data_IF_400740801687
#
_entry.id   IF_400740801687
#
_cell.length_a   1.000
_cell.length_b   1.000
_cell.length_c   1.000
_cell.angle_alpha   90.00
_cell.angle_beta   90.00
_cell.angle_gamma   90.00
#
_symmetry.space_group_name_H-M   'P 1'
#
loop_
_entity.id
_entity.type
_entity.pdbx_description
1 polymer ?
#
# COMPACT_ATOMS: atom_id res chain seq x y z
N UNK A 1 1.06 -53.39 -58.59
CA UNK A 1 1.34 -53.83 -57.10
C UNK A 1 1.51 -51.47 -56.78
N UNK A 2 0.31 -51.16 -56.79
CA UNK A 2 0.56 -50.12 -56.40
C UNK A 2 0.64 -49.75 -55.04
N UNK A 3 1.92 -48.90 -54.27
CA UNK A 3 1.93 -48.59 -53.48
C UNK A 3 1.46 -46.92 -53.02
N UNK A 4 0.75 -47.10 -52.34
CA UNK A 4 -0.32 -46.32 -51.53
C UNK A 4 0.83 -45.13 -50.64
N UNK A 5 1.43 -44.25 -50.92
CA UNK A 5 2.04 -43.06 -49.66
C UNK A 5 0.71 -42.32 -49.23
N UNK A 6 0.86 -42.64 -47.88
CA UNK A 6 0.47 -41.40 -47.10
C UNK A 6 1.09 -40.47 -46.44
N UNK A 7 0.13 -38.84 -46.99
CA UNK A 7 0.15 -38.25 -46.75
C UNK A 7 0.06 -37.48 -44.84
N UNK A 8 0.91 -37.61 -44.18
CA UNK A 8 0.86 -36.80 -42.91
C UNK A 8 0.95 -35.24 -42.98
N UNK A 9 -0.35 -34.58 -43.01
CA UNK A 9 -0.30 -33.62 -43.03
C UNK A 9 -0.32 -33.12 -41.47
N UNK A 10 0.60 -32.33 -40.69
CA UNK A 10 0.74 -32.26 -39.66
C UNK A 10 0.16 -30.90 -39.25
N UNK A 11 -1.24 -30.80 -39.12
CA UNK A 11 -1.88 -29.74 -38.28
C UNK A 11 -0.84 -29.08 -37.44
N UNK A 12 -0.26 -27.84 -37.33
CA UNK A 12 -0.23 -27.08 -36.46
C UNK A 12 -1.22 -26.52 -35.83
N UNK A 13 -1.59 -26.33 -34.86
CA UNK A 13 -2.47 -25.60 -33.88
C UNK A 13 -1.59 -24.37 -33.79
N UNK A 14 -1.73 -24.04 -33.62
CA UNK A 14 -1.61 -22.06 -33.28
C UNK A 14 -2.13 -21.91 -31.55
N UNK A 15 -1.77 -22.77 -30.98
CA UNK A 15 -2.22 -22.02 -29.28
C UNK A 15 -1.95 -20.86 -29.43
N UNK A 16 -2.88 -19.70 -29.06
CA UNK A 16 -2.65 -18.65 -28.48
C UNK A 16 -2.06 -18.10 -27.32
N UNK A 17 -1.05 -17.98 -27.53
CA UNK A 17 -0.08 -17.98 -25.86
C UNK A 17 -0.78 -16.46 -24.98
N UNK A 18 -1.70 -16.66 -24.49
CA UNK A 18 -2.06 -15.24 -23.43
C UNK A 18 -1.01 -14.88 -22.97
N UNK A 19 -0.41 -13.52 -23.01
CA UNK A 19 0.48 -13.05 -22.35
C UNK A 19 -0.41 -12.21 -21.39
N UNK A 20 -0.04 -12.09 -19.63
CA UNK A 20 -0.35 -12.13 -19.22
C UNK A 20 -0.35 -10.82 -19.25
N UNK A 21 -1.49 -9.42 -19.24
CA UNK A 21 -1.39 -8.47 -19.35
C UNK A 21 -1.10 -7.72 -18.16
N UNK A 22 -0.20 -6.45 -17.51
CA UNK A 22 0.47 -5.77 -16.76
C UNK A 22 -0.06 -4.58 -16.81
N UNK A 23 -1.05 -4.01 -15.79
CA UNK A 23 -1.57 -2.65 -15.47
C UNK A 23 -1.22 -2.31 -14.14
N UNK A 24 -1.04 -1.02 -14.38
CA UNK A 24 -0.10 -0.03 -13.50
C UNK A 24 -0.82 1.10 -13.19
N UNK A 25 -0.89 1.71 -12.34
CA UNK A 25 -1.17 3.34 -12.33
C UNK A 25 -0.51 4.11 -11.77
N UNK A 26 -0.25 5.62 -12.17
CA UNK A 26 -0.24 6.74 -11.18
C UNK A 26 -1.21 7.12 -10.57
N UNK A 27 -1.59 7.30 -9.37
CA UNK A 27 -3.00 7.70 -8.71
C UNK A 27 -3.23 9.23 -8.37
N UNK A 28 -2.20 9.72 -9.23
CA UNK A 28 -2.16 11.59 -9.36
C UNK A 28 -1.04 11.63 -10.64
N UNK A 29 -2.49 12.35 -11.25
CA UNK A 29 -1.57 12.95 -12.18
C UNK A 29 -2.30 14.67 -12.34
N UNK A 30 -1.19 15.69 -12.24
CA UNK A 30 -1.89 17.01 -12.45
C UNK A 30 -1.20 17.44 -13.65
N UNK A 31 -2.57 18.54 -14.48
CA UNK A 31 -1.63 19.24 -15.78
C UNK A 31 -1.97 20.37 -14.98
N UNK A 32 -1.48 21.57 -15.94
CA UNK A 32 -1.89 23.12 -15.81
C UNK A 32 -1.63 23.89 -14.42
N UNK A 33 -2.27 25.31 -14.10
CA UNK A 33 -2.25 26.30 -13.34
C UNK A 33 -3.09 26.36 -12.34
N UNK A 34 -2.39 26.89 -11.16
CA UNK A 34 -3.51 27.53 -10.12
C UNK A 34 -2.77 28.78 -9.72
N UNK A 35 -3.34 29.52 -9.84
CA UNK A 35 -2.86 31.06 -9.57
C UNK A 35 -1.01 31.37 -10.27
N UNK A 36 -0.10 31.86 -9.44
CA UNK A 36 0.92 31.48 -9.98
C UNK A 36 1.78 30.43 -9.75
N UNK A 37 1.54 29.31 -9.42
CA UNK A 37 1.83 28.05 -9.68
C UNK A 37 1.36 27.10 -10.49
N UNK A 38 2.27 26.72 -11.40
CA UNK A 38 2.28 25.70 -12.56
C UNK A 38 2.21 24.04 -11.85
N UNK A 39 1.85 23.39 -12.31
CA UNK A 39 1.85 21.91 -12.32
C UNK A 39 1.82 21.06 -13.67
N UNK A 40 2.72 20.19 -13.74
CA UNK A 40 2.92 19.29 -15.00
C UNK A 40 3.15 18.08 -14.34
N UNK A 41 3.04 16.76 -14.88
CA UNK A 41 3.32 15.26 -14.87
C UNK A 41 4.25 14.76 -15.84
N UNK A 42 5.07 14.62 -15.89
CA UNK A 42 6.15 13.68 -16.61
C UNK A 42 5.77 11.66 -16.38
N UNK A 43 5.27 11.49 -17.20
CA UNK A 43 4.94 10.07 -17.13
C UNK A 43 6.76 9.55 -18.11
N UNK A 44 7.40 7.79 -17.41
CA UNK A 44 8.88 7.71 -18.08
C UNK A 44 7.83 6.62 -17.62
N UNK A 45 7.87 5.30 -19.15
CA UNK A 45 8.00 4.34 -19.28
C UNK A 45 9.88 3.72 -19.38
N UNK A 46 9.90 2.33 -18.72
CA UNK A 46 10.86 1.21 -19.87
C UNK A 46 10.37 0.01 -19.23
N UNK A 47 10.59 -0.53 -20.55
CA UNK A 47 10.18 -1.70 -21.12
C UNK A 47 11.48 -2.64 -20.87
N UNK A 48 11.60 -3.64 -20.04
CA UNK A 48 12.97 -4.48 -19.89
C UNK A 48 12.55 -6.14 -20.35
N UNK A 49 11.11 -6.30 -20.68
CA UNK A 49 10.69 -7.57 -21.21
C UNK A 49 10.78 -7.12 -22.92
N UNK A 50 9.80 -8.04 -23.33
CA UNK A 50 9.65 -8.08 -24.63
C UNK A 50 9.21 -6.95 -25.37
N UNK A 51 9.29 -6.46 -26.59
CA UNK A 51 8.97 -5.60 -27.53
C UNK A 51 6.93 -5.19 -26.90
N UNK A 52 6.66 -4.20 -26.80
CA UNK A 52 5.52 -4.45 -26.15
C UNK A 52 4.70 -2.73 -26.45
N UNK A 53 3.41 -2.73 -26.35
CA UNK A 53 2.49 -1.95 -26.55
C UNK A 53 2.01 -1.27 -25.64
N UNK A 54 2.01 -0.35 -25.22
CA UNK A 54 2.11 0.44 -23.76
C UNK A 54 0.86 1.71 -23.97
N UNK A 55 -0.22 1.37 -23.23
CA UNK A 55 -1.46 1.73 -23.59
C UNK A 55 -1.18 3.09 -22.12
N UNK A 56 -1.78 4.12 -22.51
CA UNK A 56 -1.12 5.24 -21.44
C UNK A 56 -2.93 5.95 -21.48
N UNK A 57 -3.43 6.03 -20.60
CA UNK A 57 -5.25 6.33 -20.44
C UNK A 57 -5.22 7.65 -18.79
N UNK A 58 -6.01 8.20 -18.85
CA UNK A 58 -5.94 9.38 -18.32
C UNK A 58 -7.30 9.63 -17.83
N UNK A 59 -7.23 9.71 -16.67
CA UNK A 59 -9.08 9.88 -16.03
C UNK A 59 -9.11 10.82 -15.18
N UNK A 60 -10.61 11.68 -14.71
CA UNK A 60 -10.67 12.58 -13.61
C UNK A 60 -10.74 11.85 -12.33
N UNK A 61 -10.83 12.31 -11.91
CA UNK A 61 -11.20 11.77 -10.38
C UNK A 61 -12.33 11.26 -9.66
N UNK A 62 -13.56 11.20 -10.83
CA UNK A 62 -14.77 10.49 -11.08
C UNK A 62 -14.84 9.56 -11.92
N UNK A 63 -13.17 9.28 -12.58
CA UNK A 63 -13.36 8.34 -13.00
C UNK A 63 -13.59 8.67 -15.02
N UNK A 64 -13.93 9.35 -15.13
CA UNK A 64 -14.35 9.89 -16.79
C UNK A 64 -13.03 10.51 -17.31
N UNK A 65 -13.49 10.06 -18.47
CA UNK A 65 -12.12 10.00 -19.73
C UNK A 65 -11.64 11.61 -19.25
N UNK A 66 -9.96 11.67 -18.85
CA UNK A 66 -9.05 13.52 -18.93
C UNK A 66 -8.58 13.45 -20.12
N UNK A 67 -9.02 14.33 -20.75
CA UNK A 67 -8.25 14.99 -22.19
C UNK A 67 -7.11 16.08 -22.00
N UNK A 68 -5.83 15.40 -22.59
CA UNK A 68 -4.34 16.22 -22.10
C UNK A 68 -3.52 16.02 -22.85
N UNK A 69 -2.91 17.06 -23.43
CA UNK A 69 -2.09 17.17 -24.54
C UNK A 69 -0.73 16.62 -24.33
N UNK A 70 -0.51 16.01 -25.45
CA UNK A 70 0.96 15.25 -25.25
C UNK A 70 1.54 14.71 -26.31
N UNK A 71 2.69 16.22 -26.62
CA UNK A 71 2.89 17.02 -27.49
C UNK A 71 2.22 17.30 -28.82
N UNK A 72 1.98 16.92 -29.65
CA UNK A 72 0.25 17.61 -30.92
C UNK A 72 -0.49 16.69 -30.95
N UNK A 73 -0.71 15.78 -29.71
CA UNK A 73 -2.24 14.93 -29.78
C UNK A 73 -2.77 15.47 -28.76
N UNK A 74 -3.46 16.00 -28.55
CA UNK A 74 -4.93 15.75 -27.37
C UNK A 74 -5.82 15.14 -27.36
N UNK A 75 -6.12 13.99 -26.16
CA UNK A 75 -6.50 12.80 -26.73
C UNK A 75 -6.54 12.30 -24.87
N UNK A 76 -7.84 11.62 -24.12
CA UNK A 76 -7.51 10.54 -23.40
C UNK A 76 -6.55 9.55 -23.21
N UNK A 77 -6.08 8.98 -24.17
CA UNK A 77 -5.68 7.40 -24.45
C UNK A 77 -4.75 8.06 -25.55
N UNK A 78 -3.48 7.12 -25.15
CA UNK A 78 -2.41 7.14 -26.50
C UNK A 78 -1.57 5.79 -26.34
N UNK A 79 -1.42 5.24 -27.35
CA UNK A 79 -0.34 4.39 -27.27
C UNK A 79 1.05 4.36 -28.11
N UNK A 80 1.75 3.52 -27.16
CA UNK A 80 3.80 3.95 -27.84
C UNK A 80 3.92 2.31 -27.94
N UNK A 81 4.60 2.57 -28.62
CA UNK A 81 5.34 1.17 -28.98
C UNK A 81 6.37 1.15 -28.26
N UNK A 82 7.04 0.16 -27.24
CA UNK A 82 8.62 0.26 -26.43
C UNK A 82 9.08 -1.08 -27.03
N UNK A 83 9.97 -0.60 -27.68
CA UNK A 83 11.01 -1.69 -27.75
C UNK A 83 11.42 -2.55 -26.82
N UNK A 84 12.51 -3.94 -26.44
CA UNK A 84 12.91 -4.59 -25.47
C UNK A 84 14.14 -3.03 -24.86
N UNK A 85 14.43 -3.30 -23.66
CA UNK A 85 15.26 -2.05 -23.28
C UNK A 85 15.17 -1.00 -23.63
N UNK A 86 13.76 -0.41 -24.25
CA UNK A 86 13.56 1.03 -24.60
C UNK A 86 12.64 1.86 -23.72
N UNK A 87 12.81 2.90 -23.68
CA UNK A 87 12.13 3.93 -22.77
C UNK A 87 11.25 5.20 -23.46
N UNK A 88 10.23 5.20 -22.82
CA UNK A 88 9.28 6.77 -23.34
C UNK A 88 9.11 7.53 -21.97
N UNK A 89 9.15 8.89 -22.42
CA UNK A 89 9.21 9.97 -21.23
C UNK A 89 8.16 10.92 -22.66
N UNK A 90 6.51 11.22 -21.96
CA UNK A 90 5.68 12.53 -22.23
C UNK A 90 5.53 13.13 -20.96
N UNK A 91 5.53 14.17 -21.37
CA UNK A 91 5.10 15.31 -20.55
C UNK A 91 4.02 16.41 -20.53
N UNK A 92 3.25 16.55 -19.41
CA UNK A 92 2.20 17.46 -20.09
C UNK A 92 2.52 18.71 -20.27
N UNK A 93 1.93 19.95 -20.31
CA UNK A 93 1.92 21.22 -21.22
C UNK A 93 2.38 21.96 -19.61
N UNK A 94 1.36 21.96 -18.65
CA UNK A 94 0.95 23.20 -17.65
C UNK A 94 0.59 24.21 -18.00
N UNK A 95 0.11 24.73 -18.89
CA UNK A 95 -0.52 26.00 -19.49
C UNK A 95 -1.94 25.99 -19.27
N UNK A 96 -3.18 25.20 -18.79
CA UNK A 96 -4.34 25.31 -19.13
C UNK A 96 -4.90 25.86 -17.45
N UNK A 97 -6.06 25.85 -17.48
CA UNK A 97 -6.63 25.86 -15.50
C UNK A 97 -6.12 24.46 -15.57
N UNK A 98 -5.59 24.37 -13.84
CA UNK A 98 -5.32 23.52 -13.16
C UNK A 98 -5.84 22.29 -13.63
N UNK A 99 -6.24 20.77 -14.00
CA UNK A 99 -6.94 20.08 -13.83
C UNK A 99 -6.20 18.50 -13.18
N UNK A 100 -6.86 17.80 -12.54
CA UNK A 100 -6.19 16.68 -11.37
C UNK A 100 -7.01 14.81 -11.48
N UNK A 101 -6.12 14.42 -12.00
CA UNK A 101 -6.65 13.19 -12.65
C UNK A 101 -6.13 11.74 -11.95
N UNK A 102 -5.91 10.94 -12.54
CA UNK A 102 -4.77 9.62 -12.80
C UNK A 102 -5.02 9.03 -13.85
N UNK A 103 -3.57 8.44 -14.33
CA UNK A 103 -3.29 7.98 -15.60
C UNK A 103 -3.17 5.81 -14.73
N UNK A 104 -3.45 5.38 -16.02
CA UNK A 104 -3.60 3.88 -16.45
C UNK A 104 -3.04 3.49 -17.30
N UNK A 105 -1.93 2.68 -16.94
CA UNK A 105 -1.03 2.05 -17.94
C UNK A 105 -1.18 0.41 -18.51
N UNK A 106 -1.74 0.19 -19.37
CA UNK A 106 -1.87 -1.11 -19.69
C UNK A 106 -0.92 -1.49 -20.53
N UNK A 107 -0.31 -2.97 -20.78
CA UNK A 107 0.88 -3.37 -21.43
C UNK A 107 1.04 -4.88 -21.76
N UNK A 108 1.46 -5.53 -22.70
CA UNK A 108 1.64 -6.69 -23.17
C UNK A 108 2.66 -7.44 -22.31
N UNK A 109 2.28 -7.99 -21.52
CA UNK A 109 3.75 -8.69 -21.05
C UNK A 109 4.01 -7.68 -18.91
N UNK A 110 5.06 -8.24 -18.66
CA UNK A 110 5.16 -7.72 -17.11
C UNK A 110 6.46 -6.98 -17.15
N UNK A 111 6.97 -6.49 -18.63
CA UNK A 111 8.54 -5.96 -18.36
C UNK A 111 8.32 -4.32 -18.42
N UNK A 112 7.47 -4.03 -18.74
CA UNK A 112 6.85 -2.60 -18.55
C UNK A 112 6.81 -2.26 -17.24
N UNK A 113 7.29 -0.92 -16.53
CA UNK A 113 7.46 0.04 -15.16
C UNK A 113 7.20 1.02 -16.04
N UNK A 114 7.50 1.87 -14.41
CA UNK A 114 7.01 3.13 -14.77
C UNK A 114 7.42 4.32 -13.61
N UNK A 115 7.33 5.58 -14.02
CA UNK A 115 7.31 6.59 -12.67
C UNK A 115 6.57 8.19 -13.19
N UNK A 116 6.17 8.39 -12.59
CA UNK A 116 5.28 9.75 -12.64
C UNK A 116 6.59 11.17 -12.17
N UNK A 117 6.97 12.30 -12.90
CA UNK A 117 7.91 13.13 -12.18
C UNK A 117 6.59 14.13 -12.10
N UNK A 118 6.60 14.98 -11.14
CA UNK A 118 5.18 16.08 -10.77
C UNK A 118 6.44 17.14 -10.59
N UNK A 119 6.25 18.22 -11.29
CA UNK A 119 6.65 19.21 -11.71
C UNK A 119 5.66 20.23 -10.72
N UNK A 120 6.06 21.36 -9.62
CA UNK A 120 5.71 22.35 -9.65
C UNK A 120 6.37 23.71 -10.07
N UNK A 121 6.12 24.40 -10.80
CA UNK A 121 6.89 25.77 -11.09
C UNK A 121 6.31 26.85 -11.10
N UNK A 122 6.82 28.15 -11.02
CA UNK A 122 6.50 29.54 -10.77
C UNK A 122 5.81 30.21 -12.17
N UNK A 123 4.55 30.53 -12.59
CA UNK A 123 3.94 30.89 -13.84
C UNK A 123 4.74 32.59 -14.63
N UNK A 124 5.14 33.13 -14.02
CA UNK A 124 5.59 34.27 -14.33
C UNK A 124 7.47 34.03 -15.03
N UNK A 125 7.72 33.56 -14.09
CA UNK A 125 9.12 33.26 -14.56
C UNK A 125 9.47 31.52 -15.17
N UNK A 126 8.70 30.61 -15.00
CA UNK A 126 8.94 29.26 -15.45
C UNK A 126 10.21 28.47 -14.62
N UNK A 127 10.14 28.98 -13.40
CA UNK A 127 11.27 28.40 -12.73
C UNK A 127 10.77 27.09 -11.92
N UNK A 128 11.41 26.10 -11.66
CA UNK A 128 10.61 24.99 -11.45
C UNK A 128 10.92 25.23 -9.50
N UNK A 129 9.90 24.97 -9.06
CA UNK A 129 10.17 25.16 -7.49
C UNK A 129 10.41 23.67 -6.48
N UNK A 130 9.49 22.87 -7.27
CA UNK A 130 10.08 21.42 -6.75
C UNK A 130 9.47 20.43 -7.33
N UNK A 131 10.23 18.85 -7.18
CA UNK A 131 9.80 18.17 -8.49
C UNK A 131 10.12 16.87 -7.28
N UNK A 132 9.39 15.57 -8.05
CA UNK A 132 9.28 14.66 -7.21
C UNK A 132 9.03 13.57 -8.23
N UNK A 133 9.66 12.40 -8.40
CA UNK A 133 9.87 10.98 -9.00
C UNK A 133 8.91 10.08 -8.04
N UNK A 134 7.71 9.77 -8.31
CA UNK A 134 6.85 9.42 -8.00
C UNK A 134 6.75 7.52 -8.85
N UNK A 135 7.37 6.26 -8.16
CA UNK A 135 6.69 5.27 -8.66
C UNK A 135 5.43 5.06 -9.29
N UNK A 136 5.54 3.82 -10.18
CA UNK A 136 3.62 3.59 -10.63
C UNK A 136 3.43 2.76 -9.34
N UNK A 137 2.10 2.57 -9.51
CA UNK A 137 1.46 1.55 -8.30
C UNK A 137 0.55 0.64 -8.77
N UNK A 138 0.67 -0.32 -7.93
CA UNK A 138 -0.22 -1.56 -8.33
C UNK A 138 -1.59 -2.03 -7.50
N UNK A 139 -2.52 -2.87 -7.75
CA UNK A 139 -3.25 -2.74 -6.48
C UNK A 139 -2.97 -3.41 -5.57
N UNK A 140 -3.30 -2.99 -4.09
CA UNK A 140 -2.99 -3.93 -3.05
C UNK A 140 -4.11 -3.24 -2.18
N UNK A 141 -4.71 -4.51 -1.68
CA UNK A 141 -5.71 -4.87 -0.23
C UNK A 141 -4.77 -4.44 0.84
N UNK A 142 -5.60 -3.83 1.26
CA UNK A 142 -4.56 -3.29 2.96
C UNK A 142 -3.76 -2.76 2.95
N UNK A 143 -3.37 -1.84 3.21
CA UNK A 143 -1.91 -1.01 3.48
C UNK A 143 -1.45 -0.17 4.82
N UNK A 144 -0.21 0.17 4.93
CA UNK A 144 -0.17 0.92 5.47
C UNK A 144 0.94 2.07 5.53
N UNK A 145 0.75 3.50 5.49
CA UNK A 145 1.79 4.25 5.85
C UNK A 145 2.60 4.79 6.36
N UNK A 146 3.61 5.46 6.47
CA UNK A 146 4.18 6.49 7.58
C UNK A 146 3.57 8.20 7.00
N UNK A 147 3.04 8.32 8.56
CA UNK A 147 2.28 9.99 8.24
C UNK A 147 4.04 10.57 9.25
N UNK A 148 3.88 11.83 8.90
CA UNK A 148 4.89 12.80 9.27
C UNK A 148 4.26 13.96 9.07
N UNK A 149 3.74 14.82 9.57
CA UNK A 149 3.00 16.09 9.62
C UNK A 149 3.70 17.18 10.83
N UNK A 150 4.85 16.88 11.64
CA UNK A 150 5.58 17.52 12.31
C UNK A 150 5.76 18.69 11.46
N UNK A 151 5.42 20.24 12.18
CA UNK A 151 6.02 21.67 11.45
C UNK A 151 5.66 21.71 10.37
N UNK A 152 6.57 21.72 9.40
CA UNK A 152 6.13 22.19 8.15
C UNK A 152 5.98 21.18 7.43
N UNK A 153 5.77 19.76 7.66
CA UNK A 153 5.24 18.51 6.49
C UNK A 153 4.35 18.51 6.94
N UNK A 154 3.90 17.80 5.74
CA UNK A 154 2.86 17.34 5.91
C UNK A 154 2.53 15.91 4.64
N UNK A 155 2.32 14.67 5.18
CA UNK A 155 1.84 13.61 4.28
C UNK A 155 0.79 13.70 3.65
N UNK A 156 0.89 13.43 2.61
CA UNK A 156 -0.35 13.40 1.05
C UNK A 156 -0.41 12.18 0.94
N UNK A 157 -1.93 11.19 0.81
CA UNK A 157 -2.24 10.09 -0.02
C UNK A 157 -2.87 10.05 -0.84
N UNK A 158 -2.52 9.91 -2.23
CA UNK A 158 -3.83 9.78 -3.49
C UNK A 158 -3.88 7.60 -3.38
N UNK A 159 -5.16 8.45 -3.43
CA UNK A 159 -6.04 6.37 -3.55
C UNK A 159 -6.99 6.53 -4.80
N UNK A 160 -6.45 5.31 -5.51
CA UNK A 160 -7.56 5.25 -6.42
C UNK A 160 -8.18 3.89 -6.47
N UNK A 161 -9.41 3.81 -6.68
CA UNK A 161 -10.09 2.31 -6.64
C UNK A 161 -10.09 2.00 -7.91
N UNK A 162 -9.42 0.94 -8.64
CA UNK A 162 -9.19 0.48 -10.16
C UNK A 162 -10.61 -0.09 -10.40
N UNK A 163 -11.76 -0.84 -9.77
CA UNK A 163 -12.40 -1.34 -10.35
C UNK A 163 -13.41 -0.81 -10.96
N UNK A 164 -13.92 -1.81 -12.17
CA UNK A 164 -14.79 -0.85 -12.99
C UNK A 164 -16.04 0.47 -12.20
N UNK A 165 -16.19 1.03 -13.26
CA UNK A 165 -17.61 1.83 -12.29
C UNK A 165 -18.70 1.76 -12.41
N UNK A 166 -19.72 2.04 -11.94
CA UNK A 166 -20.68 1.61 -11.67
C UNK A 166 -21.71 0.72 -10.77
N UNK A 167 -20.80 0.66 -9.07
CA UNK A 167 -21.29 0.41 -8.22
C UNK A 167 -21.80 1.50 -6.90
N UNK A 168 -22.48 1.04 -5.93
CA UNK A 168 -22.12 1.33 -4.69
C UNK A 168 -20.76 1.52 -4.33
N UNK A 169 -20.32 2.88 -3.68
CA UNK A 169 -18.78 2.98 -3.48
C UNK A 169 -18.62 2.46 -1.78
N UNK A 170 -17.95 0.89 -2.18
CA UNK A 170 -17.49 0.82 -0.65
C UNK A 170 -17.03 1.53 -0.27
N UNK A 171 -16.46 1.77 1.15
CA UNK A 171 -16.18 1.75 2.14
C UNK A 171 -14.73 1.63 2.76
N UNK A 172 -14.27 2.55 2.42
CA UNK A 172 -12.24 2.22 2.62
C UNK A 172 -12.14 3.21 4.27
N UNK A 173 -11.82 2.15 5.15
CA UNK A 173 -11.57 2.42 6.56
C UNK A 173 -10.10 2.75 6.66
N UNK A 174 -9.94 4.10 7.39
CA UNK A 174 -8.72 4.33 7.12
C UNK A 174 -8.51 4.62 9.09
N UNK A 175 -7.83 4.11 9.53
CA UNK A 175 -7.46 4.08 10.60
C UNK A 175 -5.42 5.32 11.27
N UNK A 176 -6.00 5.75 11.70
CA UNK A 176 -4.57 6.46 12.56
C UNK A 176 -4.11 6.28 13.83
N UNK A 177 -2.68 5.54 13.74
CA UNK A 177 -2.26 5.52 14.77
C UNK A 177 -1.38 6.09 15.46
N UNK A 178 -0.30 6.02 16.66
CA UNK A 178 0.41 7.14 16.75
C UNK A 178 2.01 6.49 16.60
N UNK A 179 3.03 7.33 17.24
CA UNK A 179 4.20 5.84 17.04
C UNK A 179 4.16 5.34 18.11
N UNK A 180 3.61 4.88 19.11
CA UNK A 180 3.30 3.81 19.94
C UNK A 180 2.05 2.60 19.79
N UNK A 181 1.31 3.30 18.44
CA UNK A 181 0.74 2.14 17.91
C UNK A 181 -0.24 2.54 18.21
N UNK A 182 -0.60 3.16 19.21
CA UNK A 182 -2.27 3.73 19.75
C UNK A 182 -3.10 4.11 18.54
N UNK A 183 -4.30 3.72 18.49
CA UNK A 183 -5.20 4.06 17.90
C UNK A 183 -5.78 5.60 18.20
N UNK A 184 -5.39 6.45 17.58
CA UNK A 184 -6.22 7.71 17.61
C UNK A 184 -7.51 8.53 16.89
N UNK A 185 -8.17 7.56 15.92
CA UNK A 185 -9.38 7.60 14.73
C UNK A 185 -9.21 7.04 13.80
N UNK A 186 -10.72 7.02 13.54
CA UNK A 186 -11.03 5.91 12.92
C UNK A 186 -11.82 6.38 11.48
N UNK A 187 -11.57 6.10 10.67
CA UNK A 187 -13.07 7.16 9.33
C UNK A 187 -13.03 6.20 8.55
N UNK A 188 -14.22 6.11 7.59
CA UNK A 188 -14.72 5.50 6.65
C UNK A 188 -14.43 6.35 5.37
N UNK A 189 -14.16 5.97 4.10
CA UNK A 189 -13.78 7.04 3.13
C UNK A 189 -15.11 6.47 1.86
N UNK A 190 -16.00 6.86 1.75
CA UNK A 190 -16.78 6.24 0.44
C UNK A 190 -15.84 6.24 -1.39
N UNK A 191 -15.43 5.42 -1.49
CA UNK A 191 -14.59 5.62 -2.97
C UNK A 191 -15.07 4.48 -3.87
N UNK A 192 -16.03 5.23 -5.17
CA UNK A 192 -16.32 4.20 -5.66
C UNK A 192 -15.76 3.33 -7.23
N UNK A 193 -15.69 2.46 -7.40
CA UNK A 193 -15.30 2.23 -8.23
C UNK A 193 -15.12 2.77 -9.86
N UNK A 194 -13.46 3.22 -10.09
CA UNK A 194 -12.94 4.34 -11.45
C UNK A 194 -12.36 5.70 -10.52
N UNK A 195 -13.16 6.23 -8.94
CA UNK A 195 -12.65 7.01 -8.48
C UNK A 195 -11.40 7.06 -8.14
N UNK A 196 -10.80 7.88 -7.59
CA UNK A 196 -9.73 8.85 -6.88
C UNK A 196 -9.95 9.88 -6.23
N UNK A 197 -9.62 9.93 -4.67
CA UNK A 197 -9.00 10.47 -3.75
C UNK A 197 -7.80 10.93 -3.22
N UNK A 198 -7.68 12.37 -3.15
CA UNK A 198 -6.17 12.79 -2.88
C UNK A 198 -6.30 13.53 -2.07
N UNK A 199 -5.59 13.39 -0.51
CA UNK A 199 -5.95 14.83 0.39
C UNK A 199 -4.57 14.40 1.29
N UNK A 200 -4.07 15.64 2.49
CA UNK A 200 -3.25 14.86 3.28
C UNK A 200 -3.97 14.45 4.39
N UNK A 201 -3.31 13.75 4.82
CA UNK A 201 -3.44 13.02 5.96
C UNK A 201 -4.49 13.59 7.50
N UNK A 202 -4.44 14.23 7.54
CA UNK A 202 -5.68 15.16 8.39
C UNK A 202 -6.72 15.63 8.08
N UNK A 203 -6.94 15.93 6.59
CA UNK A 203 -7.92 16.45 6.04
C UNK A 203 -9.07 14.90 5.69
N UNK A 204 -8.39 13.74 5.88
CA UNK A 204 -10.00 12.65 5.86
C UNK A 204 -10.68 12.77 7.15
N UNK A 205 -9.95 13.21 8.37
CA UNK A 205 -10.72 13.26 8.84
C UNK A 205 -11.44 14.71 9.83
N UNK A 206 -11.80 15.69 8.50
CA UNK A 206 -12.69 16.77 8.88
C UNK A 206 -13.50 16.70 9.61
N UNK A 207 -14.29 15.22 9.91
CA UNK A 207 -15.28 15.63 10.74
C UNK A 207 -15.26 15.33 12.00
N UNK A 208 -14.14 15.06 12.51
CA UNK A 208 -13.61 14.82 13.99
C UNK A 208 -12.40 15.86 14.23
N UNK A 209 -12.54 17.05 14.83
CA UNK A 209 -11.86 17.90 15.25
C UNK A 209 -10.91 17.59 16.45
N UNK A 210 -11.08 16.64 17.03
CA UNK A 210 -9.86 16.16 17.88
C UNK A 210 -8.85 14.80 17.20
N UNK A 211 -9.05 14.61 15.78
CA UNK A 211 -8.85 13.72 15.31
C UNK A 211 -7.46 14.46 14.25
N UNK A 212 -8.46 15.89 13.42
CA UNK A 212 -7.91 16.57 12.75
C UNK A 212 -6.31 17.19 13.58
N UNK A 213 -6.39 17.95 15.06
CA UNK A 213 -5.53 18.44 15.91
C UNK A 213 -4.41 17.46 16.08
N UNK A 214 -5.20 16.28 16.58
CA UNK A 214 -3.80 14.84 16.56
C UNK A 214 -3.27 14.94 15.17
N UNK A 215 -3.98 14.97 14.06
CA UNK A 215 -3.08 14.56 13.03
C UNK A 215 -2.31 15.54 12.22
N UNK A 216 -2.27 16.79 12.27
CA UNK A 216 -2.03 17.74 12.37
C UNK A 216 -0.45 18.26 12.70
N UNK A 217 -0.36 17.78 13.47
CA UNK A 217 1.26 17.59 14.46
C UNK A 217 1.92 16.61 14.85
N UNK A 218 1.82 15.62 14.12
CA UNK A 218 2.31 14.24 14.61
C UNK A 218 3.20 13.01 13.74
N UNK A 219 3.81 12.21 14.11
CA UNK A 219 4.03 10.64 13.60
C UNK A 219 3.68 10.17 13.80
N UNK A 220 3.43 8.88 12.84
CA UNK A 220 2.67 7.73 13.19
C UNK A 220 2.50 6.83 11.96
N UNK A 221 1.31 6.39 12.02
CA UNK A 221 1.22 4.89 10.97
C UNK A 221 -0.71 5.40 10.50
N UNK A 222 -0.71 5.62 9.02
CA UNK A 222 -2.16 5.63 8.94
C UNK A 222 -2.55 3.82 7.74
N UNK A 223 -3.00 3.14 8.36
CA UNK A 223 -3.84 2.33 8.23
C UNK A 223 -5.14 2.02 7.42
N UNK A 224 -4.85 1.66 6.05
CA UNK A 224 -6.32 1.36 5.08
C UNK A 224 -6.60 0.04 4.96
N UNK A 225 -7.62 0.32 5.01
CA UNK A 225 -8.52 -1.54 5.14
C UNK A 225 -9.79 -1.31 4.10
N UNK A 226 -9.71 -2.34 3.12
CA UNK A 226 -10.94 -2.55 1.79
C UNK A 226 -10.36 -3.27 0.91
N UNK A 227 -11.43 -2.90 -0.46
CA UNK A 227 -10.90 -3.32 -1.60
C UNK A 227 -9.62 -3.52 -1.96
N UNK A 228 -8.85 -4.04 -3.32
CA UNK A 228 -7.69 -3.79 -3.46
C UNK A 228 -7.80 -2.36 -4.32
N UNK A 229 -7.04 -1.60 -4.11
CA UNK A 229 -6.85 -0.04 -3.98
C UNK A 229 -5.54 0.04 -4.75
N UNK A 230 -5.17 1.09 -5.74
CA UNK A 230 -3.35 1.54 -6.17
C UNK A 230 -3.66 3.14 -5.37
N UNK A 231 -2.84 3.12 -4.78
CA UNK A 231 -2.02 4.36 -3.68
C UNK A 231 -0.71 4.66 -3.80
N UNK A 232 -0.54 6.12 -3.62
CA UNK A 232 0.63 6.74 -3.34
C UNK A 232 0.47 7.89 -1.88
N UNK A 233 1.78 7.92 -1.80
CA UNK A 233 2.31 8.92 -0.68
C UNK A 233 3.53 9.51 -0.47
N UNK A 234 3.08 11.44 -0.59
CA UNK A 234 4.07 12.01 -0.70
C UNK A 234 4.32 12.77 0.83
N UNK A 235 5.17 13.08 1.40
CA UNK A 235 5.33 14.29 2.55
C UNK A 235 5.90 15.27 1.59
N UNK A 236 5.58 16.17 1.93
CA UNK A 236 5.75 17.83 1.87
C UNK A 236 6.40 18.48 2.66
N UNK A 237 7.25 19.22 2.36
CA UNK A 237 8.12 19.89 3.03
C UNK A 237 7.75 20.85 3.03
N UNK A 238 6.59 22.10 2.98
CA UNK A 238 5.88 23.56 3.03
C UNK A 238 6.99 24.65 3.93
N UNK A 239 8.24 25.04 3.43
CA UNK A 239 8.52 26.62 4.06
C UNK A 239 7.31 27.31 3.89
N UNK A 240 7.08 27.90 5.58
CA UNK A 240 6.37 29.26 5.33
C UNK A 240 6.95 30.48 4.73
N UNK A 241 7.96 30.76 4.12
CA UNK A 241 8.97 31.57 3.46
C UNK A 241 8.95 31.35 2.12
N UNK A 242 8.62 32.27 1.19
CA UNK A 242 8.44 31.96 -0.47
C UNK A 242 9.75 31.95 -1.28
N UNK A 243 9.82 31.38 -2.19
CA UNK A 243 10.73 31.22 -3.11
C UNK A 243 11.52 32.77 -3.18
N UNK A 244 13.09 33.27 -3.25
CA UNK A 244 13.93 32.51 -3.16
C UNK A 244 14.45 31.79 -1.72
N UNK A 245 13.77 31.90 -0.94
CA UNK A 245 14.71 32.14 0.12
C UNK A 245 14.15 30.78 0.64
N UNK A 246 12.76 29.76 0.27
CA UNK A 246 13.12 28.42 0.79
C UNK A 246 12.42 27.92 -0.65
N UNK A 247 12.72 26.44 -0.93
CA UNK A 247 11.76 25.57 -1.95
C UNK A 247 10.71 24.63 -1.25
N UNK A 248 9.93 24.36 -1.43
CA UNK A 248 9.54 22.71 -0.76
C UNK A 248 9.79 22.02 -1.54
N UNK A 249 10.31 20.92 -0.40
CA UNK A 249 10.44 19.33 -0.62
C UNK A 249 9.61 18.48 -0.61
N UNK A 250 9.35 17.49 -1.95
CA UNK A 250 8.79 16.76 -1.90
C UNK A 250 9.46 14.93 -1.50
N UNK A 251 8.71 14.20 -1.21
CA UNK A 251 9.50 12.91 -0.76
C UNK A 251 8.30 11.47 -0.81
N UNK A 252 8.38 10.85 -1.81
CA UNK A 252 7.82 9.23 -1.83
C UNK A 252 8.23 8.72 -0.58
N UNK A 253 7.08 8.34 -0.17
CA UNK A 253 7.70 7.11 0.85
C UNK A 253 6.84 6.18 0.45
N UNK A 254 7.02 4.49 0.92
CA UNK A 254 6.55 3.12 0.45
C UNK A 254 4.81 3.33 1.06
N UNK A 255 4.41 3.18 0.46
CA UNK A 255 2.80 2.04 0.76
C UNK A 255 3.16 0.52 0.65
N UNK A 256 3.21 0.51 2.01
CA UNK A 256 3.65 -0.82 2.54
C UNK A 256 2.16 -1.73 3.03
N UNK A 257 1.98 -3.28 2.28
CA UNK A 257 1.04 -3.96 1.95
C UNK A 257 1.19 -4.63 3.45
N UNK A 258 -0.65 -4.68 4.18
CA UNK A 258 -1.23 -5.07 5.41
C UNK A 258 -1.07 -4.25 5.68
N UNK A 259 -1.94 -4.52 6.92
CA UNK A 259 -2.25 -3.38 8.41
C UNK A 259 -1.34 -3.55 9.36
N UNK A 260 -0.85 -2.77 9.75
CA UNK A 260 -0.33 -2.10 10.82
C UNK A 260 -1.38 -2.96 11.93
N UNK A 261 -1.00 -3.73 12.52
CA UNK A 261 -1.60 -4.95 13.68
C UNK A 261 -1.08 -4.36 15.37
N UNK A 262 -1.86 -4.21 16.53
CA UNK A 262 -1.65 -4.50 17.74
C UNK A 262 -1.94 -6.04 17.51
N UNK A 263 -0.73 -6.76 17.08
CA UNK A 263 -0.48 -8.01 17.59
C UNK A 263 -0.13 -8.32 18.89
N UNK A 264 -1.76 -8.70 19.40
CA UNK A 264 -1.96 -9.07 20.77
C UNK A 264 -0.40 -9.43 21.54
N UNK A 265 -0.05 -8.38 22.57
CA UNK A 265 1.45 -8.66 23.44
C UNK A 265 1.08 -9.85 24.02
N UNK A 266 1.74 -10.62 23.99
CA UNK A 266 2.05 -11.47 25.26
C UNK A 266 3.34 -11.32 25.86
N UNK A 267 2.65 -10.88 26.93
CA UNK A 267 3.20 -10.11 27.63
C UNK A 267 4.64 -10.11 28.40
N UNK A 268 4.34 -11.78 29.25
CA UNK A 268 5.61 -12.66 29.63
C UNK A 268 4.98 -13.89 29.58
N UNK A 269 6.12 -14.74 29.38
CA UNK A 269 6.38 -16.16 29.24
C UNK A 269 7.15 -16.46 31.11
N UNK A 270 6.91 -17.26 32.05
CA UNK A 270 7.69 -17.65 33.25
C UNK A 270 7.76 -18.65 33.72
N UNK A 271 8.13 -19.76 34.28
CA UNK A 271 8.07 -20.59 34.56
C UNK A 271 6.85 -20.76 36.03
N UNK A 272 6.11 -21.64 36.16
CA UNK A 272 5.41 -21.71 37.58
C UNK A 272 5.88 -22.39 38.20
N UNK A 273 5.56 -22.10 39.56
CA UNK A 273 6.31 -22.78 41.11
C UNK A 273 6.21 -24.44 41.39
N UNK A 274 5.11 -24.80 40.31
CA UNK A 274 5.22 -26.54 39.52
C UNK A 274 6.41 -26.90 38.73
N UNK A 275 7.08 -26.16 37.91
CA UNK A 275 7.51 -26.41 37.01
C UNK A 275 6.87 -26.28 35.42
N UNK A 276 5.82 -26.01 35.41
CA UNK A 276 4.71 -25.50 34.42
C UNK A 276 5.13 -24.44 33.88
N UNK A 277 4.73 -24.25 32.28
CA UNK A 277 4.74 -22.43 32.02
C UNK A 277 3.44 -22.08 31.86
N UNK A 278 3.81 -21.06 32.18
CA UNK A 278 2.91 -19.62 32.51
C UNK A 278 3.12 -18.88 30.94
N UNK A 279 1.87 -18.41 30.96
CA UNK A 279 1.89 -17.50 30.23
C UNK A 279 0.87 -16.38 29.95
N UNK A 280 0.96 -15.17 30.11
CA UNK A 280 0.24 -14.15 29.84
C UNK A 280 -0.08 -13.27 28.51
N UNK A 281 -1.16 -13.35 27.96
CA UNK A 281 -1.62 -12.68 26.92
C UNK A 281 -2.11 -11.40 27.42
N UNK A 282 -2.34 -10.30 26.76
CA UNK A 282 -3.32 -9.62 26.75
C UNK A 282 -3.78 -8.91 25.05
N UNK A 283 -4.86 -9.46 25.16
CA UNK A 283 -5.99 -9.08 24.32
C UNK A 283 -6.78 -7.88 24.39
N UNK A 284 -6.67 -7.53 24.68
CA UNK A 284 -7.34 -5.57 25.42
C UNK A 284 -7.03 -5.19 24.08
N UNK A 285 -6.04 -5.07 23.10
CA UNK A 285 -5.57 -4.28 21.73
C UNK A 285 -6.17 -4.79 20.57
N UNK A 286 -7.17 -5.86 20.65
CA UNK A 286 -7.45 -6.88 19.51
C UNK A 286 -8.28 -6.34 19.04
N UNK A 287 -8.57 -5.35 17.52
CA UNK A 287 -9.79 -5.03 16.60
C UNK A 287 -10.90 -6.33 16.92
N UNK A 288 -10.50 -7.22 16.49
CA UNK A 288 -11.31 -8.70 16.36
C UNK A 288 -10.98 -9.29 17.66
N UNK A 289 -11.91 -10.22 18.35
CA UNK A 289 -11.80 -10.92 19.65
C UNK A 289 -11.36 -12.31 18.96
N UNK A 290 -10.24 -12.75 19.40
CA UNK A 290 -9.48 -13.80 19.06
C UNK A 290 -10.77 -15.01 20.32
N UNK A 291 -10.53 -16.34 19.24
CA UNK A 291 -11.62 -17.00 19.84
C UNK A 291 -10.65 -17.58 20.28
N UNK A 292 -9.57 -17.91 19.81
CA UNK A 292 -8.44 -19.30 20.48
C UNK A 292 -7.31 -18.86 20.39
N UNK A 293 -7.01 -19.54 21.24
CA UNK A 293 -5.06 -19.34 21.63
C UNK A 293 -4.48 -20.71 21.35
N UNK A 294 -3.94 -21.10 20.12
CA UNK A 294 -2.84 -22.17 20.05
C UNK A 294 -1.26 -21.91 20.47
N UNK A 295 -0.82 -22.68 21.65
CA UNK A 295 0.32 -22.75 21.93
C UNK A 295 1.57 -23.89 21.33
N UNK A 296 2.56 -23.60 21.11
CA UNK A 296 3.65 -24.48 20.28
C UNK A 296 4.66 -24.99 21.13
N UNK A 297 5.22 -25.58 21.65
CA UNK A 297 6.41 -25.73 22.52
C UNK A 297 7.43 -26.29 21.22
N UNK A 298 8.71 -25.68 21.81
CA UNK A 298 9.49 -26.25 21.13
C UNK A 298 10.83 -26.30 21.90
N UNK A 299 12.17 -27.10 21.89
CA UNK A 299 13.20 -27.61 22.42
C UNK A 299 14.12 -27.41 20.98
N UNK A 300 15.01 -26.40 21.14
CA UNK A 300 15.80 -25.65 20.15
C UNK A 300 14.55 -25.24 18.67
N UNK A 301 14.46 -26.00 17.75
CA UNK A 301 13.95 -25.86 16.27
C UNK A 301 12.49 -27.43 16.29
N UNK A 302 12.89 -28.37 17.75
CA UNK A 302 12.09 -29.58 17.38
C UNK A 302 10.45 -29.09 18.42
N UNK A 303 9.41 -29.16 17.23
CA UNK A 303 8.25 -29.14 18.20
C UNK A 303 7.96 -30.43 19.18
N UNK A 304 7.94 -29.99 20.35
CA UNK A 304 7.65 -31.13 21.71
C UNK A 304 6.31 -31.02 22.08
N UNK A 305 5.68 -30.32 21.58
CA UNK A 305 4.03 -29.82 21.82
C UNK A 305 2.96 -28.82 21.60
N UNK A 306 2.09 -29.34 21.83
CA UNK A 306 0.79 -28.18 21.90
C UNK A 306 -0.08 -27.98 22.38
N UNK A 307 -0.76 -26.66 22.82
CA UNK A 307 -1.94 -26.32 23.92
C UNK A 307 -2.93 -25.44 23.06
N UNK A 308 -4.06 -25.78 23.00
CA UNK A 308 -5.37 -25.20 22.38
C UNK A 308 -5.80 -24.58 23.54
N UNK A 309 -6.09 -23.37 23.75
CA UNK A 309 -7.25 -22.71 24.63
C UNK A 309 -8.29 -21.82 24.27
N UNK A 310 -9.25 -21.70 24.52
CA UNK A 310 -10.75 -20.70 23.81
C UNK A 310 -10.34 -19.54 25.10
N UNK A 311 -10.42 -18.32 24.44
CA UNK A 311 -10.46 -17.19 24.81
C UNK A 311 -11.75 -16.57 25.06
N UNK A 312 -12.19 -16.20 26.50
CA UNK A 312 -13.50 -15.59 26.97
C UNK A 312 -13.50 -13.96 26.54
N UNK A 313 -13.10 -13.77 25.50
CA UNK A 313 -13.02 -12.72 24.86
C UNK A 313 -11.77 -11.37 24.93
N UNK A 314 -12.15 -10.18 25.34
CA UNK A 314 -11.44 -9.41 25.24
C UNK A 314 -10.46 -9.05 26.42
N UNK A 315 -9.02 -8.81 26.88
CA UNK A 315 -8.91 -9.09 28.47
C UNK A 315 -7.34 -9.43 28.48
N UNK A 316 -6.70 -9.74 29.75
CA UNK A 316 -5.77 -9.78 29.97
C UNK A 316 -6.22 -11.79 30.64
N UNK A 317 -5.55 -12.63 30.10
CA UNK A 317 -5.52 -14.07 30.30
C UNK A 317 -4.03 -14.35 31.06
N UNK A 318 -4.23 -15.28 31.77
CA UNK A 318 -3.23 -16.33 32.50
C UNK A 318 -3.21 -17.43 31.87
N UNK A 319 -2.38 -18.46 31.32
CA UNK A 319 -2.66 -19.94 30.82
C UNK A 319 -1.64 -20.76 31.37
N UNK A 320 -2.06 -21.55 32.55
CA UNK A 320 -0.85 -22.69 33.14
C UNK A 320 -1.07 -23.69 32.07
N UNK A 321 0.16 -23.86 31.48
CA UNK A 321 0.73 -24.92 30.41
C UNK A 321 0.86 -26.19 30.74
N UNK A 322 0.37 -26.87 30.94
CA UNK A 322 0.58 -28.37 31.34
C UNK A 322 1.96 -28.77 30.29
N UNK A 323 3.43 -28.70 30.54
CA UNK A 323 4.20 -28.95 30.09
C UNK A 323 5.44 -28.73 30.94
N UNK A 324 6.35 -29.37 30.76
CA UNK A 324 7.82 -29.19 31.18
C UNK A 324 8.50 -27.97 31.16
N UNK A 325 8.56 -27.30 31.87
CA UNK A 325 9.38 -26.16 31.02
C UNK A 325 10.51 -25.89 31.40
N UNK A 326 11.25 -26.90 32.05
CA UNK A 326 12.14 -26.88 31.52
C UNK A 326 12.75 -27.45 30.39
N UNK A 327 11.79 -28.31 29.52
CA UNK A 327 12.65 -28.46 28.08
C UNK A 327 12.22 -27.78 27.04
N UNK A 328 11.43 -26.61 27.31
CA UNK A 328 10.79 -25.99 25.92
C UNK A 328 12.14 -24.52 25.78
N UNK A 329 12.57 -24.25 25.08
CA UNK A 329 13.10 -23.30 24.96
C UNK A 329 12.80 -22.14 24.38
N UNK A 330 11.38 -22.37 23.07
CA UNK A 330 10.15 -21.22 22.70
C UNK A 330 9.41 -21.66 22.70
N UNK A 331 8.16 -20.68 23.03
CA UNK A 331 7.12 -20.95 22.72
C UNK A 331 6.20 -20.10 21.47
N UNK A 332 5.58 -20.34 20.30
CA UNK A 332 5.11 -19.64 19.20
C UNK A 332 3.63 -19.72 19.84
N UNK A 333 2.66 -18.48 19.75
CA UNK A 333 1.78 -18.20 20.12
C UNK A 333 0.88 -18.02 18.95
N UNK A 334 -0.36 -18.45 18.71
CA UNK A 334 -1.26 -18.63 17.41
C UNK A 334 -2.47 -17.76 17.93
N UNK A 335 -3.17 -16.75 17.71
CA UNK A 335 -4.00 -15.98 18.00
C UNK A 335 -4.81 -16.76 16.65
N UNK A 336 -6.41 -17.14 16.80
CA UNK A 336 -7.34 -16.91 15.41
C UNK A 336 -8.66 -16.61 16.25
N UNK A 337 -9.11 -15.85 14.98
CA UNK A 337 -10.48 -15.06 15.04
C UNK A 337 -11.51 -16.40 14.89
N UNK A 338 -13.22 -15.69 15.04
CA UNK A 338 -14.34 -16.28 14.13
C UNK A 338 -13.80 -17.42 12.80
N UNK A 339 -14.38 -18.21 12.41
CA UNK A 339 -13.51 -19.18 11.46
C UNK A 339 -12.39 -20.02 11.86
N UNK A 340 -11.76 -19.95 12.45
CA UNK A 340 -10.57 -20.30 12.32
C UNK A 340 -9.41 -19.80 11.88
N UNK A 341 -9.45 -18.19 11.10
CA UNK A 341 -8.29 -17.77 10.72
C UNK A 341 -7.06 -16.99 11.93
N UNK A 342 -6.13 -17.34 11.42
CA UNK A 342 -5.13 -16.85 12.14
C UNK A 342 -4.92 -15.41 11.78
N UNK A 343 -4.79 -14.68 13.01
CA UNK A 343 -5.12 -13.13 13.05
C UNK A 343 -3.66 -12.68 13.69
N UNK A 344 -2.94 -13.57 14.26
CA UNK A 344 -1.63 -13.26 15.41
C UNK A 344 -0.70 -14.42 15.32
N UNK A 345 0.30 -14.05 15.49
CA UNK A 345 1.59 -15.25 15.95
C UNK A 345 2.61 -14.48 16.54
N UNK A 346 3.50 -15.16 17.48
CA UNK A 346 4.15 -14.81 18.32
C UNK A 346 5.27 -16.02 18.53
N UNK A 347 6.27 -15.25 18.73
CA UNK A 347 7.58 -16.16 19.74
C UNK A 347 7.72 -15.21 21.11
N UNK A 348 7.66 -16.52 22.06
CA UNK A 348 8.22 -16.22 23.19
C UNK A 348 9.41 -17.55 23.07
N UNK A 349 10.62 -16.69 24.23
CA UNK A 349 11.93 -17.08 24.38
C UNK A 349 11.91 -16.94 26.20
N UNK A 350 12.49 -17.64 26.54
CA UNK A 350 12.92 -17.97 28.29
C UNK A 350 13.62 -16.46 28.49
N UNK A 351 13.51 -15.28 29.28
CA UNK A 351 14.15 -14.46 29.96
C UNK A 351 15.47 -14.46 29.66
N UNK A 352 16.62 -14.47 29.16
CA UNK A 352 17.83 -14.93 29.35
C UNK A 352 18.41 -15.30 28.24
N UNK A 353 18.21 -15.71 27.27
CA UNK A 353 18.30 -16.37 26.05
C UNK A 353 18.19 -14.74 24.72
N UNK A 354 19.30 -14.33 24.80
CA UNK A 354 20.07 -13.69 23.71
C UNK A 354 19.32 -13.82 22.11
N UNK A 355 18.55 -12.74 21.86
CA UNK A 355 17.97 -12.80 20.93
C UNK A 355 18.74 -12.58 19.52
N UNK A 356 19.01 -13.64 18.56
CA UNK A 356 19.27 -13.24 17.22
C UNK A 356 18.31 -13.96 16.33
N UNK A 357 17.78 -11.90 15.95
CA UNK A 357 16.87 -11.96 15.08
C UNK A 357 16.93 -12.78 13.74
N UNK A 358 16.13 -14.20 13.33
CA UNK A 358 15.73 -14.29 12.11
C UNK A 358 15.10 -13.27 11.15
N UNK A 359 15.34 -12.43 10.18
CA UNK A 359 14.11 -12.18 9.49
C UNK A 359 14.56 -12.88 8.46
N UNK A 360 12.93 -13.53 7.72
CA UNK A 360 12.28 -13.85 6.67
C UNK A 360 12.20 -12.78 5.38
#
# INVERSE_FOLDING_TARGET
>A
MLRRLTLLAVISVAFPVLHAQNVFYFPQVGDGTAGTIGFRTEIILLNTGAAADAVVEFFQADGTPLTITLGNQTASRFTFNLRSGGSLSVKTPGTAGLTIGYARVTSAGAGVGGTAVFTGFNVPDNVVLFEAGVPASKEVQNFSLFVDTIGTNNTGLAILNPAAAGGAPPNIMLTLYDTDFNRIATTDVPLGGGQKLSQFVAEFFAGNTAAVEAASEMTGTLTIEGPALAAVTLRQNAPPVPFPQAVPVLTTFPVTAGVASTVAAASSLRLSSSGGLEVTLDTTSLADPARVVTYRFYNGNALVGSSRRELSGAGRHVHNLDVDGSSVTAVEVILSGPGGAEIGRFHLRRPGDTLREERR
#
